data_IF_940393215594
#
_entry.id   IF_940393215594
#
_cell.length_a   1.000
_cell.length_b   1.000
_cell.length_c   1.000
_cell.angle_alpha   90.00
_cell.angle_beta   90.00
_cell.angle_gamma   90.00
#
_symmetry.space_group_name_H-M   'P 1'
#
loop_
_entity.id
_entity.type
_entity.pdbx_description
1 polymer ?
#
# COMPACT_ATOMS: atom_id res chain seq x y z
N UNK A 1 6.72 -4.80 -24.98
CA UNK A 1 7.49 -4.13 -25.32
C UNK A 1 8.31 -3.01 -24.73
N UNK A 2 9.62 -2.55 -24.76
CA UNK A 2 10.23 -1.48 -24.65
C UNK A 2 10.03 -0.61 -25.00
N UNK A 3 9.63 0.87 -24.84
CA UNK A 3 8.85 2.28 -25.62
C UNK A 3 10.54 2.53 -26.11
N UNK A 4 10.70 2.92 -27.36
CA UNK A 4 11.43 3.35 -27.72
C UNK A 4 11.51 4.71 -27.18
N UNK A 5 12.62 5.43 -26.80
CA UNK A 5 13.02 6.42 -26.22
C UNK A 5 12.46 7.62 -27.47
N UNK A 6 11.70 8.92 -27.13
CA UNK A 6 11.82 10.02 -28.10
C UNK A 6 12.71 10.63 -28.02
N UNK A 7 12.70 10.83 -29.39
CA UNK A 7 14.37 12.25 -29.64
C UNK A 7 14.08 13.50 -29.01
N UNK A 8 13.99 14.04 -27.95
CA UNK A 8 13.53 15.13 -27.55
C UNK A 8 13.96 16.42 -27.69
N UNK A 9 15.23 16.58 -28.41
CA UNK A 9 15.78 17.49 -29.20
C UNK A 9 17.36 16.48 -30.06
N UNK A 10 16.74 16.98 -31.23
CA UNK A 10 17.68 16.46 -32.23
C UNK A 10 18.94 17.10 -33.22
N UNK A 11 19.04 18.52 -32.89
CA UNK A 11 19.93 19.26 -33.15
C UNK A 11 21.59 18.80 -32.63
N UNK A 12 21.99 18.89 -34.03
CA UNK A 12 23.65 18.14 -33.95
C UNK A 12 24.25 19.75 -33.91
N UNK A 13 25.77 19.31 -33.21
CA UNK A 13 26.78 20.38 -32.90
C UNK A 13 26.87 21.15 -33.87
N UNK A 14 26.72 20.82 -35.33
CA UNK A 14 26.77 21.66 -36.60
C UNK A 14 25.36 22.54 -36.70
N UNK A 15 24.48 22.35 -36.38
CA UNK A 15 23.15 22.99 -36.53
C UNK A 15 23.10 24.20 -34.73
N UNK A 16 23.79 23.71 -34.21
CA UNK A 16 24.23 24.43 -33.03
C UNK A 16 24.99 25.58 -32.97
N UNK A 17 26.55 25.58 -33.71
CA UNK A 17 27.70 26.50 -34.17
C UNK A 17 26.73 27.78 -34.53
N UNK A 18 25.76 26.09 -36.47
CA UNK A 18 25.05 27.74 -37.36
C UNK A 18 24.23 28.59 -36.70
N UNK A 19 23.22 27.70 -35.71
CA UNK A 19 22.60 28.87 -34.78
C UNK A 19 23.26 30.21 -34.26
N UNK A 20 24.20 29.51 -33.53
CA UNK A 20 25.01 30.48 -32.62
C UNK A 20 25.36 31.98 -33.85
N UNK A 21 26.27 31.37 -34.68
CA UNK A 21 26.65 32.10 -35.44
C UNK A 21 25.47 33.30 -36.35
N UNK A 22 24.28 32.67 -36.87
CA UNK A 22 23.38 33.76 -37.35
C UNK A 22 22.54 34.22 -35.92
N UNK A 23 22.64 34.21 -34.79
CA UNK A 23 22.36 34.69 -33.72
C UNK A 23 22.96 36.20 -33.50
N UNK A 24 24.62 36.27 -33.99
CA UNK A 24 25.17 36.74 -33.30
C UNK A 24 25.29 38.15 -34.45
N UNK A 25 25.04 37.36 -35.72
CA UNK A 25 24.93 38.14 -37.08
C UNK A 25 23.37 39.11 -36.88
N UNK A 26 22.65 38.45 -36.88
CA UNK A 26 21.44 39.56 -36.83
C UNK A 26 21.12 39.80 -35.86
N UNK A 27 21.49 39.65 -34.17
CA UNK A 27 20.89 39.69 -33.06
C UNK A 27 21.32 40.78 -32.01
N UNK A 28 22.74 40.18 -31.85
CA UNK A 28 23.53 41.12 -31.21
C UNK A 28 24.26 42.34 -31.57
N UNK A 29 24.27 42.79 -32.78
CA UNK A 29 24.76 43.96 -33.29
C UNK A 29 26.23 44.68 -32.74
N UNK A 30 27.11 43.00 -32.63
CA UNK A 30 28.45 43.62 -31.98
C UNK A 30 29.37 44.23 -32.98
N UNK A 31 30.05 44.85 -33.35
CA UNK A 31 31.21 45.14 -33.88
C UNK A 31 32.37 43.86 -34.52
N UNK A 32 31.68 42.51 -34.04
CA UNK A 32 32.70 41.28 -34.64
C UNK A 32 32.56 40.56 -35.25
N UNK A 33 33.65 41.04 -36.64
CA UNK A 33 33.13 41.06 -37.74
C UNK A 33 34.15 39.84 -37.77
N UNK A 34 35.04 39.47 -37.71
CA UNK A 34 35.91 38.12 -37.75
C UNK A 34 35.32 36.59 -36.94
N UNK A 35 34.55 35.81 -37.79
CA UNK A 35 33.69 34.99 -37.99
C UNK A 35 34.66 33.45 -38.21
N UNK A 36 35.93 33.79 -38.73
CA UNK A 36 36.64 32.60 -39.40
C UNK A 36 36.87 31.97 -38.35
N UNK A 37 37.59 30.47 -38.62
CA UNK A 37 37.92 29.67 -37.17
C UNK A 37 38.81 29.89 -36.45
N UNK A 38 39.78 30.89 -37.13
CA UNK A 38 41.10 31.62 -36.42
C UNK A 38 40.57 31.96 -35.45
N UNK A 39 39.41 33.05 -35.17
CA UNK A 39 38.79 33.78 -34.22
C UNK A 39 38.70 32.90 -32.76
N UNK A 40 38.89 33.59 -31.55
CA UNK A 40 39.59 32.58 -30.22
C UNK A 40 37.54 32.73 -29.71
N UNK A 41 37.27 33.89 -30.05
CA UNK A 41 35.16 33.91 -30.06
C UNK A 41 34.44 32.95 -30.53
N UNK A 42 35.04 32.47 -32.22
CA UNK A 42 34.84 31.50 -32.87
C UNK A 42 34.44 29.98 -31.65
N UNK A 43 36.24 30.48 -31.81
CA UNK A 43 36.53 28.53 -31.07
C UNK A 43 35.68 28.83 -29.62
N UNK A 44 35.48 29.68 -28.88
CA UNK A 44 35.03 29.32 -27.90
C UNK A 44 33.52 28.95 -28.14
N UNK A 45 32.82 29.59 -28.82
CA UNK A 45 31.25 29.00 -29.56
C UNK A 45 31.45 27.93 -30.04
N UNK A 46 32.37 27.30 -30.58
CA UNK A 46 32.48 25.92 -30.67
C UNK A 46 32.73 24.59 -29.77
N UNK A 47 33.70 25.36 -28.73
CA UNK A 47 33.35 24.61 -27.53
C UNK A 47 32.15 24.68 -26.78
N UNK A 48 31.13 25.77 -26.47
CA UNK A 48 29.91 25.44 -26.41
C UNK A 48 29.17 25.02 -27.19
N UNK A 49 29.17 25.26 -28.17
CA UNK A 49 28.33 24.17 -28.81
C UNK A 49 28.62 22.82 -29.23
N UNK A 50 29.78 22.40 -28.31
CA UNK A 50 30.19 20.84 -28.30
C UNK A 50 29.88 20.49 -27.10
N UNK A 51 29.58 21.34 -25.62
CA UNK A 51 29.03 21.03 -24.37
C UNK A 51 27.34 20.85 -24.64
N UNK A 52 26.88 21.48 -25.41
CA UNK A 52 25.64 21.77 -25.66
C UNK A 52 25.19 20.01 -26.31
N UNK A 53 25.95 20.15 -27.31
CA UNK A 53 25.64 18.41 -27.68
C UNK A 53 25.56 17.49 -27.04
N UNK A 54 26.74 17.30 -25.72
CA UNK A 54 27.05 16.64 -25.00
C UNK A 54 25.25 16.75 -23.98
N UNK A 55 25.62 17.81 -23.77
CA UNK A 55 24.30 17.83 -23.01
C UNK A 55 22.46 17.33 -23.75
N UNK A 56 22.31 17.84 -24.85
CA UNK A 56 21.27 17.26 -25.43
C UNK A 56 21.50 15.66 -25.75
N UNK A 57 22.56 15.06 -26.01
CA UNK A 57 22.85 13.28 -26.10
C UNK A 57 22.39 13.11 -24.34
N UNK A 58 22.78 13.63 -23.25
CA UNK A 58 22.62 13.11 -22.19
C UNK A 58 20.96 13.44 -21.89
N UNK A 59 20.20 15.00 -22.05
CA UNK A 59 18.96 14.70 -21.93
C UNK A 59 18.12 13.24 -22.75
N UNK A 60 18.42 12.94 -23.64
CA UNK A 60 17.95 12.07 -24.75
C UNK A 60 18.63 10.69 -24.34
N UNK A 61 19.09 10.76 -23.39
CA UNK A 61 19.27 9.45 -22.44
C UNK A 61 18.63 9.33 -21.27
N UNK A 62 18.44 10.12 -20.77
CA UNK A 62 17.02 10.26 -19.83
C UNK A 62 16.40 9.18 -19.93
N UNK A 63 15.80 8.24 -18.88
CA UNK A 63 15.07 6.66 -18.81
C UNK A 63 13.68 7.26 -19.05
N UNK A 64 13.10 7.23 -20.66
CA UNK A 64 11.54 7.82 -20.42
C UNK A 64 10.91 7.15 -19.28
N UNK A 65 11.09 5.72 -19.04
CA UNK A 65 10.28 4.97 -18.01
C UNK A 65 10.40 6.00 -17.02
N UNK A 66 11.50 6.83 -16.16
CA UNK A 66 11.67 6.97 -15.13
C UNK A 66 10.75 8.60 -15.60
N UNK A 67 11.10 9.34 -16.67
CA UNK A 67 10.54 10.49 -17.00
C UNK A 67 8.94 10.55 -17.08
N UNK A 68 8.80 9.29 -17.52
CA UNK A 68 7.19 9.48 -17.71
C UNK A 68 6.46 8.80 -16.81
N UNK A 69 6.60 8.42 -15.96
CA UNK A 69 6.20 7.69 -14.44
C UNK A 69 6.15 8.92 -13.44
N UNK A 70 7.26 10.18 -13.35
CA UNK A 70 7.57 11.09 -12.84
C UNK A 70 6.69 11.85 -13.17
N UNK A 71 6.07 12.53 -14.30
CA UNK A 71 5.48 13.18 -14.77
C UNK A 71 3.73 12.91 -14.30
N UNK A 72 3.65 11.69 -14.38
CA UNK A 72 2.34 10.93 -14.17
C UNK A 72 2.25 11.45 -12.48
N UNK A 73 2.90 10.60 -11.74
CA UNK A 73 3.32 11.39 -10.84
C UNK A 73 2.73 12.91 -10.33
N UNK A 74 3.51 13.67 -11.31
CA UNK A 74 3.17 14.90 -10.96
C UNK A 74 1.44 15.43 -11.19
N UNK A 75 1.44 14.62 -12.41
CA UNK A 75 -0.67 14.84 -12.71
C UNK A 75 -1.61 14.23 -11.52
N UNK A 76 -0.47 13.71 -10.84
CA UNK A 76 -1.04 13.33 -9.07
C UNK A 76 -1.31 11.64 -9.55
N UNK A 77 -0.98 11.03 -11.45
CA UNK A 77 -1.33 9.26 -11.12
C UNK A 77 -0.52 8.59 -10.56
N UNK A 78 -1.02 7.78 -9.32
CA UNK A 78 -0.22 7.17 -8.53
C UNK A 78 -0.20 5.54 -9.20
N UNK A 79 0.58 4.41 -9.14
CA UNK A 79 0.70 3.45 -9.47
C UNK A 79 -0.39 2.80 -8.48
N UNK A 80 -0.89 1.71 -8.74
CA UNK A 80 -2.24 0.62 -8.10
C UNK A 80 -1.51 -0.11 -7.33
N UNK A 81 -1.54 -0.08 -6.13
CA UNK A 81 -0.69 -1.15 -5.34
C UNK A 81 -1.20 -2.37 -5.19
N UNK A 82 0.06 -3.63 -5.08
CA UNK A 82 -0.16 -4.86 -6.07
C UNK A 82 -1.58 -5.58 -4.88
N UNK A 83 -2.53 -6.00 -5.98
CA UNK A 83 -3.39 -6.99 -5.19
C UNK A 83 -2.93 -7.87 -4.60
N UNK A 84 -3.47 -8.13 -3.29
CA UNK A 84 -3.53 -9.91 -2.57
C UNK A 84 -3.97 -10.89 -3.14
N UNK A 85 -3.77 -12.16 -3.69
CA UNK A 85 -5.18 -13.09 -3.94
C UNK A 85 -6.04 -13.25 -2.78
N UNK A 86 -7.08 -13.41 -2.64
CA UNK A 86 -8.08 -13.57 -1.79
C UNK A 86 -8.71 -14.86 -2.44
N UNK A 87 -8.85 -15.87 -1.10
CA UNK A 87 -9.80 -17.03 -1.29
C UNK A 87 -10.29 -17.05 0.15
N UNK A 88 -11.58 -17.91 -0.30
CA UNK A 88 -12.21 -18.65 1.14
C UNK A 88 -11.76 -19.85 1.45
N UNK A 89 -11.04 -20.24 2.61
CA UNK A 89 -10.84 -21.26 3.05
C UNK A 89 -11.58 -22.16 3.72
N UNK A 90 -11.93 -23.31 3.56
CA UNK A 90 -13.11 -24.43 4.13
C UNK A 90 -12.25 -25.16 5.10
N UNK A 91 -12.39 -25.39 6.23
CA UNK A 91 -11.87 -26.05 7.73
C UNK A 91 -12.59 -27.02 7.83
N UNK A 92 -12.14 -28.00 7.87
CA UNK A 92 -12.93 -29.57 8.39
C UNK A 92 -12.42 -30.07 9.71
N UNK A 93 -13.21 -29.90 10.65
CA UNK A 93 -12.86 -30.34 12.12
C UNK A 93 -13.42 -31.68 12.10
N UNK A 94 -12.45 -33.09 12.04
CA UNK A 94 -12.89 -34.43 12.63
C UNK A 94 -12.65 -34.86 13.90
N UNK A 95 -12.77 -34.20 15.10
CA UNK A 95 -12.11 -34.23 16.33
C UNK A 95 -13.89 -34.15 16.92
N UNK A 96 -13.91 -34.15 18.29
CA UNK A 96 -14.77 -34.16 19.34
C UNK A 96 -15.00 -32.87 19.50
N UNK A 97 -13.86 -32.30 19.92
CA UNK A 97 -14.03 -30.96 20.69
C UNK A 97 -13.71 -29.75 19.44
N UNK A 98 -14.20 -28.75 19.50
CA UNK A 98 -13.96 -27.40 19.01
C UNK A 98 -12.53 -26.73 18.89
N UNK A 99 -11.93 -26.35 17.65
CA UNK A 99 -10.91 -26.25 17.53
C UNK A 99 -10.20 -24.75 17.03
N UNK A 100 -10.01 -24.29 17.35
CA UNK A 100 -10.21 -22.55 17.14
C UNK A 100 -8.52 -22.25 16.00
N UNK A 101 -9.06 -21.81 14.85
CA UNK A 101 -7.79 -21.29 14.18
C UNK A 101 -7.77 -19.75 14.19
N UNK A 102 -6.54 -19.60 14.73
CA UNK A 102 -6.21 -18.06 15.30
C UNK A 102 -6.04 -17.02 13.80
N UNK A 103 -6.00 -15.86 14.08
CA UNK A 103 -5.70 -15.03 13.24
C UNK A 103 -4.32 -15.50 12.89
N UNK A 104 -3.67 -15.06 11.09
CA UNK A 104 -2.38 -15.38 10.91
C UNK A 104 -2.33 -17.02 10.45
N UNK A 105 -2.89 -17.96 10.97
CA UNK A 105 -2.73 -18.77 10.51
C UNK A 105 -2.71 -19.38 9.28
N UNK A 106 -1.43 -20.12 8.46
CA UNK A 106 -0.94 -20.12 7.54
C UNK A 106 -1.32 -21.18 7.02
N UNK A 107 -1.72 -21.15 5.18
CA UNK A 107 -2.33 -22.24 4.85
C UNK A 107 -0.89 -22.48 3.26
N UNK A 108 -0.60 -23.02 2.53
CA UNK A 108 -0.20 -23.73 1.17
C UNK A 108 -0.46 -24.89 0.81
N UNK A 109 0.11 -24.63 -0.69
CA UNK A 109 -0.47 -25.92 -1.40
C UNK A 109 0.49 -27.15 -1.04
N UNK A 110 0.10 -28.56 -1.72
CA UNK A 110 0.55 -29.52 -1.31
C UNK A 110 2.17 -29.74 -2.64
N UNK A 111 2.74 -30.41 -2.56
CA UNK A 111 4.19 -31.03 -3.21
C UNK A 111 4.52 -29.80 -4.12
N UNK A 112 4.69 -28.79 -3.71
CA UNK A 112 5.71 -27.73 -4.29
C UNK A 112 7.03 -27.79 -3.09
N UNK A 113 8.05 -28.71 -3.78
CA UNK A 113 9.42 -28.77 -2.90
C UNK A 113 9.86 -27.26 -3.50
N UNK A 114 9.63 -26.22 -3.02
CA UNK A 114 10.24 -24.98 -3.31
C UNK A 114 10.52 -23.96 -2.97
N UNK A 115 10.94 -23.56 -2.66
CA UNK A 115 10.90 -21.56 -1.88
C UNK A 115 9.94 -20.78 -2.36
N UNK A 116 8.65 -20.92 -3.09
CA UNK A 116 8.00 -20.35 -4.25
C UNK A 116 6.56 -20.99 -3.92
N UNK A 117 6.00 -21.84 -2.97
CA UNK A 117 5.00 -22.04 -3.01
C UNK A 117 4.45 -20.59 -2.38
N UNK A 118 3.30 -20.20 -2.82
CA UNK A 118 2.03 -19.46 -2.20
C UNK A 118 1.53 -19.51 -0.73
N UNK A 119 1.88 -18.62 0.47
CA UNK A 119 1.52 -18.57 1.81
C UNK A 119 -0.01 -17.86 1.61
N UNK A 120 -1.23 -18.38 2.11
CA UNK A 120 -2.04 -17.51 2.59
C UNK A 120 -2.14 -17.95 3.85
N UNK A 121 -2.58 -16.45 4.32
CA UNK A 121 -3.12 -16.03 6.12
C UNK A 121 -4.36 -15.84 5.86
N UNK A 122 -4.82 -16.35 7.36
CA UNK A 122 -6.16 -16.84 7.70
C UNK A 122 -5.90 -14.89 8.35
N UNK A 123 -6.88 -14.02 7.85
CA UNK A 123 -7.23 -12.09 8.75
C UNK A 123 -7.66 -12.75 9.82
N UNK A 124 -9.00 -13.79 10.58
CA UNK A 124 -9.36 -13.43 11.90
C UNK A 124 -9.25 -15.02 12.43
N UNK A 125 -9.84 -15.09 13.43
CA UNK A 125 -9.87 -15.99 14.12
C UNK A 125 -11.38 -16.51 13.85
N UNK A 126 -11.05 -18.29 13.67
CA UNK A 126 -12.64 -19.01 14.21
C UNK A 126 -12.51 -20.23 14.76
N UNK A 127 -13.69 -20.81 15.05
CA UNK A 127 -14.07 -21.67 15.79
C UNK A 127 -14.41 -22.75 14.79
N UNK A 128 -13.75 -23.64 14.54
CA UNK A 128 -14.40 -25.44 13.83
C UNK A 128 -14.63 -25.75 14.67
N UNK A 129 -16.45 -26.08 14.67
CA UNK A 129 -17.63 -27.17 15.23
C UNK A 129 -16.98 -28.15 15.14
N UNK A 130 -16.82 -29.21 16.40
CA UNK A 130 -16.81 -30.36 16.04
C UNK A 130 -17.85 -31.07 14.90
N UNK A 131 -17.31 -32.21 14.45
CA UNK A 131 -18.10 -33.16 13.45
C UNK A 131 -19.21 -33.82 14.20
N UNK A 132 -19.30 -34.07 15.59
CA UNK A 132 -20.27 -34.41 16.14
C UNK A 132 -20.75 -33.18 16.66
N UNK A 133 -21.96 -32.68 16.87
CA UNK A 133 -22.65 -31.86 17.74
C UNK A 133 -22.85 -32.00 18.89
N UNK A 134 -22.40 -31.39 19.97
CA UNK A 134 -22.46 -32.02 21.44
C UNK A 134 -24.04 -32.38 21.72
N UNK A 135 -24.36 -34.09 22.01
CA UNK A 135 -25.35 -34.68 22.01
C UNK A 135 -25.77 -33.64 23.22
N UNK A 136 -27.28 -33.09 22.89
CA UNK A 136 -27.97 -32.05 23.86
C UNK A 136 -28.50 -33.07 25.18
N UNK A 137 -27.62 -33.40 26.13
CA UNK A 137 -28.16 -34.40 27.25
C UNK A 137 -29.48 -33.94 27.67
N UNK A 138 -30.25 -34.95 27.04
CA UNK A 138 -31.98 -34.84 27.80
C UNK A 138 -31.95 -34.69 28.90
N UNK A 139 -32.62 -33.04 29.14
CA UNK A 139 -33.34 -32.55 30.57
C UNK A 139 -34.66 -32.88 29.78
N UNK A 140 -35.79 -33.88 30.68
CA UNK A 140 -37.41 -33.95 30.33
C UNK A 140 -37.96 -32.39 30.22
N UNK A 141 -38.59 -32.16 29.78
CA UNK A 141 -39.27 -30.61 29.24
C UNK A 141 -40.33 -30.79 30.46
N UNK A 142 -40.48 -29.66 31.30
CA UNK A 142 -41.26 -29.18 32.29
C UNK A 142 -41.24 -27.79 32.28
N UNK A 143 -43.11 -27.31 31.54
CA UNK A 143 -43.42 -26.25 31.29
C UNK A 143 -42.86 -24.55 32.34
N UNK A 144 -41.85 -23.63 31.56
CA UNK A 144 -42.11 -22.67 32.32
C UNK A 144 -42.39 -21.61 30.94
N UNK A 145 -43.56 -21.12 31.37
CA UNK A 145 -44.29 -19.61 30.23
C UNK A 145 -43.26 -18.62 31.31
N UNK A 146 -42.27 -18.13 30.34
CA UNK A 146 -41.70 -16.99 30.81
C UNK A 146 -41.57 -15.84 29.71
N UNK A 147 -42.38 -15.22 29.04
CA UNK A 147 -41.66 -13.87 28.04
C UNK A 147 -39.96 -13.87 27.27
N UNK A 148 -39.60 -14.49 26.03
CA UNK A 148 -39.19 -14.23 25.70
C UNK A 148 -38.41 -13.03 24.84
N UNK A 149 -37.33 -12.50 25.14
CA UNK A 149 -36.89 -11.22 24.33
C UNK A 149 -36.55 -11.74 22.71
N UNK A 150 -37.05 -10.63 21.98
CA UNK A 150 -37.32 -10.48 20.35
C UNK A 150 -35.85 -10.57 20.32
N UNK A 151 -35.38 -11.76 18.99
CA UNK A 151 -34.16 -11.75 18.69
C UNK A 151 -33.93 -10.22 17.78
N UNK A 152 -32.70 -9.51 17.62
CA UNK A 152 -33.01 -8.47 16.57
C UNK A 152 -32.10 -9.02 15.21
N UNK A 153 -32.90 -9.06 14.41
CA UNK A 153 -32.68 -9.15 13.04
C UNK A 153 -31.28 -8.40 12.65
N UNK A 154 -30.45 -8.61 11.78
CA UNK A 154 -28.91 -8.32 11.39
C UNK A 154 -28.12 -9.52 11.27
N UNK A 155 -27.97 -10.34 10.55
CA UNK A 155 -26.92 -10.86 10.28
C UNK A 155 -27.43 -12.41 9.46
N UNK A 156 -27.01 -12.88 8.27
CA UNK A 156 -27.05 -13.78 8.00
C UNK A 156 -26.66 -14.78 8.54
N UNK A 157 -27.89 -15.94 9.46
CA UNK A 157 -27.32 -17.16 10.12
C UNK A 157 -27.02 -18.32 9.20
N UNK A 158 -25.78 -18.28 8.21
CA UNK A 158 -25.11 -18.84 7.83
C UNK A 158 -25.48 -20.56 8.73
N UNK A 159 -26.26 -21.51 8.28
CA UNK A 159 -26.19 -22.69 9.25
C UNK A 159 -25.10 -23.09 9.42
N UNK A 160 -24.91 -23.37 10.61
CA UNK A 160 -23.58 -23.91 11.11
C UNK A 160 -23.70 -25.27 10.88
N UNK A 161 -23.02 -25.63 9.89
CA UNK A 161 -22.48 -27.41 9.46
C UNK A 161 -22.11 -27.66 10.31
N UNK A 162 -22.02 -28.79 11.11
CA UNK A 162 -21.40 -29.55 11.98
C UNK A 162 -19.85 -30.12 11.19
N UNK A 163 -18.53 -29.56 11.73
CA UNK A 163 -17.44 -30.00 11.51
C UNK A 163 -16.94 -28.76 10.63
N UNK A 164 -17.82 -28.20 9.85
CA UNK A 164 -16.99 -27.24 8.93
C UNK A 164 -17.60 -25.42 9.46
N UNK A 165 -16.15 -24.88 8.60
CA UNK A 165 -16.01 -23.54 9.30
C UNK A 165 -15.20 -22.65 8.19
N UNK A 166 -15.46 -21.50 7.37
CA UNK A 166 -15.34 -20.68 6.31
C UNK A 166 -14.40 -19.77 6.73
N UNK A 167 -13.36 -19.20 6.44
CA UNK A 167 -12.66 -17.69 6.74
C UNK A 167 -12.02 -17.35 5.19
N UNK A 168 -11.89 -16.10 5.61
CA UNK A 168 -10.61 -15.78 4.22
C UNK A 168 -9.70 -15.60 4.63
N UNK A 169 -9.33 -15.87 3.19
CA UNK A 169 -7.48 -16.46 3.47
C UNK A 169 -6.94 -15.17 2.31
N UNK A 170 -5.53 -14.68 2.58
CA UNK A 170 -4.79 -13.76 1.35
C UNK A 170 -3.74 -14.23 1.07
N UNK A 171 -3.08 -14.37 0.49
CA UNK A 171 -1.66 -14.30 -0.14
C UNK A 171 -0.70 -12.96 0.23
N UNK A 172 -0.89 -12.73 1.28
CA UNK A 172 0.59 -11.38 1.83
C UNK A 172 0.81 -11.90 2.91
N UNK A 173 1.67 -11.26 3.32
CA UNK A 173 2.82 -11.04 4.55
C UNK A 173 2.22 -10.34 5.69
N UNK A 174 2.34 -10.51 6.93
CA UNK A 174 1.51 -9.31 7.81
C UNK A 174 2.83 -8.69 8.96
N UNK A 175 2.89 -7.72 8.68
CA UNK A 175 3.28 -6.96 9.93
C UNK A 175 2.47 -6.92 11.11
N UNK A 176 2.90 -7.01 12.66
CA UNK A 176 1.99 -6.36 13.26
C UNK A 176 2.71 -5.36 14.62
N UNK A 177 2.03 -4.34 14.81
CA UNK A 177 2.94 -3.30 15.53
C UNK A 177 4.16 -2.89 15.22
N UNK A 178 3.95 -2.65 13.85
CA UNK A 178 5.63 -1.89 13.39
C UNK A 178 5.48 -0.38 14.16
N UNK A 179 6.60 -0.23 15.28
CA UNK A 179 6.49 1.01 16.06
C UNK A 179 7.18 2.55 16.26
N UNK A 180 6.47 3.03 15.56
CA UNK A 180 7.12 4.53 15.15
C UNK A 180 7.25 5.57 17.08
N UNK A 181 7.54 6.47 17.00
CA UNK A 181 7.59 7.91 17.47
C UNK A 181 7.27 9.31 16.73
N UNK A 182 5.93 9.57 16.81
CA UNK A 182 5.52 10.51 16.38
C UNK A 182 6.44 11.87 16.44
N UNK A 183 6.74 12.98 15.60
CA UNK A 183 7.52 14.13 15.79
C UNK A 183 6.33 15.29 16.13
N UNK A 184 5.71 15.24 15.81
CA UNK A 184 4.32 16.06 15.97
C UNK A 184 4.08 17.55 15.16
N UNK A 185 5.06 17.05 13.68
CA UNK A 185 5.17 18.18 12.33
C UNK A 185 4.35 18.24 11.63
N UNK A 186 3.67 18.79 11.15
CA UNK A 186 2.64 18.73 10.38
C UNK A 186 3.11 18.14 9.05
N UNK A 187 2.70 17.64 9.08
CA UNK A 187 2.63 16.76 7.04
C UNK A 187 4.28 15.87 7.55
N UNK A 188 4.17 15.52 8.36
CA UNK A 188 5.02 13.99 8.92
C UNK A 188 4.87 13.15 8.21
N UNK A 189 6.38 12.38 7.94
CA UNK A 189 5.72 11.17 6.92
C UNK A 189 6.46 10.61 7.51
N UNK A 190 5.68 8.69 7.22
CA UNK A 190 6.96 7.72 8.42
C UNK A 190 6.70 6.64 7.02
N UNK A 191 7.99 6.27 6.62
CA UNK A 191 8.02 5.25 5.78
C UNK A 191 7.87 3.55 6.70
N UNK A 192 7.59 2.50 6.25
CA UNK A 192 7.38 1.12 6.91
C UNK A 192 8.63 1.08 6.12
N UNK A 193 8.71 -0.33 6.91
CA UNK A 193 9.51 -1.22 7.02
C UNK A 193 9.83 -2.23 5.89
N UNK A 194 8.89 -2.64 5.50
CA UNK A 194 8.07 -3.85 4.17
C UNK A 194 7.17 -3.21 3.57
N UNK A 195 7.49 -2.65 2.24
CA UNK A 195 6.74 -2.62 0.68
C UNK A 195 6.70 -3.43 -0.26
N UNK A 196 5.81 -3.47 -1.29
CA UNK A 196 4.76 -2.38 -1.33
C UNK A 196 3.48 -3.16 0.03
N UNK A 197 2.60 -2.11 0.00
CA UNK A 197 1.33 -2.58 0.98
C UNK A 197 0.37 -2.88 -0.15
N UNK A 198 -0.32 -3.77 0.35
CA UNK A 198 -0.74 -4.43 -0.74
C UNK A 198 -2.72 -3.70 -1.08
N UNK A 199 -3.20 -3.80 -2.22
CA UNK A 199 -4.21 -3.12 -2.63
C UNK A 199 -5.14 -2.88 -1.06
N UNK A 200 -6.42 -2.04 -0.84
CA UNK A 200 -7.42 -1.77 -0.15
C UNK A 200 -8.29 -3.04 -0.61
N UNK A 201 -8.72 -3.75 0.31
CA UNK A 201 -9.95 -4.48 -0.19
C UNK A 201 -11.27 -4.77 0.89
N UNK A 202 -11.35 -3.70 1.70
CA UNK A 202 -12.70 -3.01 2.32
C UNK A 202 -12.49 -3.54 3.76
N UNK A 203 -11.32 -4.73 4.09
CA UNK A 203 -11.03 -5.12 5.69
C UNK A 203 -10.04 -4.36 6.06
N UNK A 204 -10.06 -4.59 7.23
CA UNK A 204 -9.57 -3.57 8.26
C UNK A 204 -8.15 -3.95 8.56
N UNK A 205 -8.00 -5.15 8.43
CA UNK A 205 -6.55 -5.75 8.69
C UNK A 205 -6.06 -5.03 7.27
N UNK A 206 -6.06 -4.57 6.35
CA UNK A 206 -5.29 -4.72 5.00
C UNK A 206 -3.80 -3.05 5.82
N UNK A 207 -4.43 -2.44 6.25
CA UNK A 207 -3.10 -1.78 7.14
C UNK A 207 -4.31 -0.52 8.22
N UNK A 208 -3.34 -0.92 9.60
CA UNK A 208 -4.50 -0.55 10.94
C UNK A 208 -3.34 0.38 11.49
N UNK A 209 -3.62 2.21 11.05
CA UNK A 209 -2.50 3.06 12.12
C UNK A 209 -3.33 3.45 13.41
N UNK A 210 -2.52 3.17 14.09
CA UNK A 210 -2.80 3.78 15.80
C UNK A 210 -2.08 4.44 16.60
N UNK A 211 -2.20 5.65 16.76
CA UNK A 211 -1.60 6.43 17.68
C UNK A 211 -1.73 6.66 19.15
N UNK A 212 -1.23 6.13 19.99
CA UNK A 212 -1.34 6.37 21.25
C UNK A 212 -1.72 8.16 21.92
N UNK A 213 -2.92 8.19 22.54
CA UNK A 213 -3.57 9.17 22.78
C UNK A 213 -4.30 9.31 24.37
N UNK A 214 -3.76 9.98 25.32
CA UNK A 214 -3.83 9.49 26.80
C UNK A 214 -3.87 8.35 27.06
N UNK A 215 -3.07 7.60 26.85
CA UNK A 215 -2.83 6.40 27.30
C UNK A 215 -3.53 4.89 27.16
N UNK A 216 -4.40 5.57 26.04
CA UNK A 216 -4.96 4.85 24.62
C UNK A 216 -4.58 4.39 23.32
N UNK A 217 -5.30 3.36 22.56
CA UNK A 217 -4.55 3.40 21.75
C UNK A 217 -5.75 4.09 20.66
N UNK A 218 -5.89 5.33 19.72
CA UNK A 218 -6.83 5.67 19.04
C UNK A 218 -6.18 4.88 17.83
N UNK A 219 -7.60 4.88 17.14
CA UNK A 219 -7.37 3.99 15.15
C UNK A 219 -7.29 5.10 14.76
N UNK A 220 -6.83 5.72 13.60
CA UNK A 220 -6.55 6.95 12.56
C UNK A 220 -7.33 6.38 11.33
N UNK A 221 -8.03 7.31 10.43
CA UNK A 221 -8.34 6.60 9.24
C UNK A 221 -7.69 6.65 8.06
N UNK A 222 -7.76 5.74 7.05
CA UNK A 222 -6.85 6.49 5.53
C UNK A 222 -8.12 7.14 4.83
N UNK A 223 -7.72 7.93 4.06
CA UNK A 223 -8.58 8.74 2.98
C UNK A 223 -7.48 9.26 2.06
N UNK A 224 -8.19 9.64 1.27
CA UNK A 224 -7.60 10.00 -0.37
C UNK A 224 -6.91 10.80 -0.31
N UNK A 225 -7.15 12.45 0.17
CA UNK A 225 -6.94 13.27 0.56
C UNK A 225 -7.45 14.20 1.70
N UNK A 226 -7.39 15.51 2.04
CA UNK A 226 -7.07 15.91 3.32
C UNK A 226 -7.90 17.13 3.19
N UNK A 227 -9.09 17.06 2.06
CA UNK A 227 -10.00 18.29 1.50
C UNK A 227 -11.55 17.71 2.59
N UNK A 228 -12.15 19.13 2.54
CA UNK A 228 -13.25 19.11 3.42
C UNK A 228 -12.79 18.49 4.89
N UNK A 229 -11.71 18.09 5.51
CA UNK A 229 -12.06 17.75 6.78
C UNK A 229 -11.35 18.68 7.88
N UNK A 230 -11.99 18.31 8.96
CA UNK A 230 -11.52 19.35 10.33
C UNK A 230 -10.55 18.83 10.93
N UNK A 231 -9.54 20.09 12.03
CA UNK A 231 -8.42 19.72 12.61
C UNK A 231 -8.60 18.95 13.95
N UNK A 232 -10.14 18.42 14.03
CA UNK A 232 -10.19 16.85 14.85
C UNK A 232 -10.22 15.70 14.06
N UNK A 233 -10.77 15.67 12.74
CA UNK A 233 -10.37 14.54 12.28
C UNK A 233 -9.09 13.48 11.92
N UNK A 234 -8.79 12.63 12.57
CA UNK A 234 -7.91 11.65 12.84
C UNK A 234 -7.34 10.31 11.31
N UNK A 235 -7.40 11.10 11.05
CA UNK A 235 -6.96 11.09 9.77
C UNK A 235 -5.61 10.90 9.01
N UNK A 236 -4.79 10.11 8.07
CA UNK A 236 -3.86 9.95 7.33
C UNK A 236 -3.80 9.48 5.86
N UNK A 237 -3.13 9.75 5.27
CA UNK A 237 -2.91 9.14 3.82
C UNK A 237 -1.99 8.24 3.27
N UNK A 238 -1.80 7.26 2.78
CA UNK A 238 -0.93 5.99 2.75
C UNK A 238 -0.33 6.29 1.57
N UNK A 239 0.90 6.30 0.53
CA UNK A 239 1.19 5.84 -0.13
C UNK A 239 1.46 4.24 -0.46
N UNK A 240 0.89 3.00 -0.93
CA UNK A 240 0.82 2.04 -0.59
C UNK A 240 2.23 1.54 -1.22
N UNK A 241 2.04 2.31 -2.50
CA UNK A 241 3.51 1.16 -3.78
C UNK A 241 4.47 1.98 -2.90
N UNK A 242 4.81 3.09 -2.00
CA UNK A 242 6.30 3.62 -2.14
C UNK A 242 6.32 3.00 -0.27
N UNK A 243 5.51 2.71 -0.05
CA UNK A 243 5.30 2.52 1.34
C UNK A 243 5.11 3.95 2.50
N UNK A 244 4.70 4.69 2.50
CA UNK A 244 4.47 5.85 3.56
C UNK A 244 3.21 6.26 3.99
N UNK A 245 3.21 6.49 5.19
CA UNK A 245 1.90 6.81 5.81
C UNK A 245 2.21 8.14 5.85
N UNK A 246 1.70 9.22 5.70
CA UNK A 246 1.39 10.44 5.88
C UNK A 246 0.27 11.33 6.48
N UNK A 247 1.04 11.77 7.77
CA UNK A 247 -0.65 12.99 8.49
C UNK A 247 -0.55 14.52 8.01
N UNK A 248 -1.63 14.42 8.53
CA UNK A 248 -2.36 15.96 7.56
C UNK A 248 -0.71 17.40 7.48
N UNK A 249 -0.66 17.73 6.63
CA UNK A 249 0.12 18.74 6.65
C UNK A 249 -0.52 20.04 7.41
N UNK A 250 0.59 21.45 7.39
CA UNK A 250 -0.46 22.75 7.51
C UNK A 250 -0.43 23.63 6.45
N UNK A 251 -1.43 23.83 5.97
CA UNK A 251 -1.46 25.08 4.90
C UNK A 251 -2.03 26.97 5.15
N UNK A 252 -2.32 27.74 4.37
CA UNK A 252 -2.37 28.77 4.60
C UNK A 252 -4.47 28.64 3.97
N UNK A 253 -4.97 28.94 4.67
CA UNK A 253 -6.01 29.12 4.31
C UNK A 253 -6.56 30.34 3.87
N UNK A 254 -7.36 30.84 2.76
CA UNK A 254 -8.35 32.02 2.23
C UNK A 254 -9.14 31.93 3.27
N UNK A 255 -9.44 33.21 3.83
CA UNK A 255 -10.64 33.39 4.84
C UNK A 255 -10.99 34.77 4.21
N UNK A 256 -13.04 34.80 4.43
CA UNK A 256 -13.27 35.80 3.47
C UNK A 256 -12.59 37.09 3.85
N UNK A 257 -11.98 38.07 2.91
CA UNK A 257 -11.13 38.87 2.73
C UNK A 257 -9.30 38.89 2.99
N UNK A 258 -9.04 37.37 2.57
CA UNK A 258 -7.73 37.63 2.16
C UNK A 258 -7.11 36.13 2.52
N UNK A 259 -5.60 36.07 2.66
CA UNK A 259 -4.88 34.95 3.05
C UNK A 259 -4.81 34.51 4.77
N UNK A 260 -5.13 33.64 5.39
CA UNK A 260 -4.85 33.42 7.04
C UNK A 260 -3.53 33.77 6.99
N UNK A 261 -3.12 34.79 8.17
CA UNK A 261 -1.64 35.03 8.53
C UNK A 261 -1.39 34.17 8.85
N UNK A 262 -1.96 33.05 9.59
CA UNK A 262 -1.00 31.70 10.11
C UNK A 262 -1.77 30.12 9.48
N UNK A 263 -0.94 29.41 8.80
CA UNK A 263 -1.06 28.30 8.30
C UNK A 263 -1.89 26.81 9.43
N UNK A 264 -2.49 26.73 9.15
CA UNK A 264 -3.56 25.64 9.71
C UNK A 264 -3.41 24.48 9.03
N UNK A 265 -3.66 23.51 10.20
CA UNK A 265 -3.54 21.61 10.12
C UNK A 265 -5.13 21.82 9.48
N UNK A 266 -4.54 20.77 8.46
CA UNK A 266 -6.07 20.34 7.78
C UNK A 266 -6.69 19.09 8.49
N UNK A 267 -6.44 18.31 9.33
CA UNK A 267 -6.67 17.58 10.06
C UNK A 267 -5.98 17.37 11.40
N UNK A 268 -6.40 16.40 12.22
CA UNK A 268 -5.62 16.11 13.94
C UNK A 268 -3.88 15.79 13.20
N UNK A 269 -3.17 15.81 14.39
CA UNK A 269 -1.67 15.54 14.62
C UNK A 269 -1.62 14.80 15.75
N UNK A 270 -0.90 13.96 15.42
CA UNK A 270 -0.28 12.86 16.81
C UNK A 270 0.22 13.44 17.73
N UNK A 271 0.35 14.26 19.02
CA UNK A 271 1.09 14.68 19.45
C UNK A 271 2.97 14.41 19.73
N UNK A 272 3.55 15.12 19.57
CA UNK A 272 5.13 14.79 19.63
C UNK A 272 5.41 14.36 21.02
N UNK A 273 6.16 12.93 20.15
CA UNK A 273 6.83 11.68 21.00
C UNK A 273 5.47 10.91 21.53
N UNK A 274 4.28 10.97 20.96
CA UNK A 274 3.18 9.93 20.54
C UNK A 274 3.98 8.94 20.11
N UNK A 275 3.61 7.40 20.89
CA UNK A 275 3.30 5.98 20.13
C UNK A 275 2.90 5.90 18.74
N UNK A 276 3.32 5.23 17.88
CA UNK A 276 2.15 5.02 16.73
C UNK A 276 2.50 3.69 16.48
N UNK A 277 1.72 2.77 16.32
CA UNK A 277 1.87 1.28 16.12
C UNK A 277 0.64 1.35 14.45
N UNK A 278 1.79 0.15 13.64
CA UNK A 278 1.18 -0.29 12.13
C UNK A 278 1.07 -1.71 12.62
N UNK A 279 -0.33 -1.51 11.77
CA UNK A 279 0.04 -3.66 11.60
C UNK A 279 -1.19 -3.39 10.07
N UNK A 280 -0.14 -4.05 9.20
CA UNK A 280 -0.26 -3.73 7.58
C UNK A 280 -0.36 -5.34 6.88
N UNK A 281 -0.52 -5.32 6.04
CA UNK A 281 -0.51 -6.68 5.02
C UNK A 281 0.29 -6.41 3.41
N UNK A 282 1.27 -6.84 3.46
CA UNK A 282 2.46 -6.52 2.31
C UNK A 282 2.53 -7.59 1.11
N UNK A 283 2.90 -7.07 0.35
CA UNK A 283 3.30 -8.15 -1.15
C UNK A 283 2.74 -8.28 -1.81
N UNK A 284 2.02 -9.72 -1.97
CA UNK A 284 0.80 -10.55 -2.77
C UNK A 284 1.49 -10.00 -4.42
N UNK A 285 0.36 -10.08 -5.37
CA UNK A 285 0.43 -10.23 -7.08
C UNK A 285 0.22 -11.38 -7.14
N UNK A 286 0.91 -12.01 -8.57
CA UNK A 286 0.11 -13.06 -9.42
C UNK A 286 0.69 -14.22 -9.02
N UNK A 287 1.50 -14.49 -8.21
CA UNK A 287 2.56 -15.50 -6.91
C UNK A 287 1.20 -15.96 -6.28
N UNK A 288 0.65 -15.06 -5.86
CA UNK A 288 -0.54 -15.70 -5.39
C UNK A 288 -1.94 -16.22 -6.21
N UNK A 289 -1.95 -16.29 -7.48
CA UNK A 289 -2.78 -17.12 -8.31
C UNK A 289 -2.77 -18.76 -8.10
N UNK A 290 -3.57 -19.18 -7.36
CA UNK A 290 -4.07 -20.52 -7.21
C UNK A 290 -4.90 -20.99 -7.57
N UNK A 291 -4.94 -22.74 -8.44
CA UNK A 291 -6.63 -23.31 -8.77
C UNK A 291 -7.27 -23.91 -7.42
N UNK A 292 -8.33 -23.50 -8.06
CA UNK A 292 -9.21 -24.20 -6.45
C UNK A 292 -8.80 -25.28 -6.34
N UNK A 293 -9.27 -25.81 -4.88
CA UNK A 293 -8.56 -27.05 -4.18
C UNK A 293 -7.38 -27.50 -4.27
N UNK A 294 -6.44 -26.54 -4.17
CA UNK A 294 -5.32 -26.40 -4.08
C UNK A 294 -4.42 -26.29 -3.16
N UNK A 295 -5.11 -25.34 -1.96
CA UNK A 295 -4.72 -24.92 -0.74
C UNK A 295 -4.66 -26.24 0.64
N UNK A 296 -4.08 -26.95 0.61
CA UNK A 296 -4.63 -28.40 1.65
C UNK A 296 -3.56 -28.52 2.51
N UNK A 297 -2.16 -27.67 2.84
CA UNK A 297 -1.58 -27.92 3.72
C UNK A 297 -1.13 -26.87 4.51
N UNK A 298 -1.61 -27.13 6.07
CA UNK A 298 -1.64 -25.68 7.11
C UNK A 298 0.28 -25.98 7.57
N UNK A 299 0.70 -25.11 7.76
CA UNK A 299 1.79 -24.75 7.88
C UNK A 299 2.12 -24.50 9.55
N UNK A 300 2.87 -25.00 10.27
CA UNK A 300 3.63 -24.74 11.67
C UNK A 300 3.50 -23.23 11.84
N UNK A 301 3.28 -22.12 13.06
CA UNK A 301 3.38 -21.49 13.03
C UNK A 301 3.38 -20.51 14.69
N UNK A 302 4.02 -19.32 14.54
CA UNK A 302 3.70 -19.23 16.08
C UNK A 302 2.46 -19.09 16.69
N UNK A 303 1.37 -18.80 16.13
CA UNK A 303 0.18 -18.75 16.07
C UNK A 303 -0.77 -20.14 16.46
N UNK A 304 0.03 -21.06 15.66
CA UNK A 304 -0.16 -22.24 15.39
C UNK A 304 0.79 -23.50 15.61
N UNK A 305 1.61 -24.04 16.30
CA UNK A 305 2.78 -24.46 16.09
C UNK A 305 2.72 -25.76 16.49
N UNK A 306 1.72 -26.53 16.62
CA UNK A 306 1.54 -27.98 16.68
C UNK A 306 0.26 -28.23 15.03
N UNK A 307 0.63 -29.05 14.22
CA UNK A 307 -0.90 -29.37 13.63
C UNK A 307 -1.59 -30.24 14.73
N UNK A 308 -2.75 -29.81 14.17
CA UNK A 308 -3.94 -30.32 15.02
C UNK A 308 -4.25 -31.67 13.71
N UNK A 309 -4.21 -32.77 14.76
CA UNK A 309 -4.54 -34.33 14.15
C UNK A 309 -6.08 -34.12 13.50
N UNK A 310 -7.21 -34.05 12.55
CA UNK A 310 -8.21 -33.99 12.28
C UNK A 310 -9.00 -33.11 11.89
N UNK A 311 -7.95 -31.95 11.92
CA UNK A 311 -8.49 -30.69 10.95
C UNK A 311 -7.52 -30.37 9.51
N UNK A 312 -8.35 -30.59 8.22
CA UNK A 312 -8.00 -30.30 7.25
C UNK A 312 -8.72 -28.94 6.74
N UNK A 313 -7.66 -28.71 5.69
CA UNK A 313 -8.35 -27.30 4.83
C UNK A 313 -8.33 -27.13 3.35
N UNK A 314 -8.59 -26.91 2.94
CA UNK A 314 -9.51 -27.02 1.61
C UNK A 314 -9.62 -24.71 0.75
N UNK A 315 -9.81 -24.74 -0.43
CA UNK A 315 -10.04 -23.40 -0.59
C UNK A 315 -11.07 -23.70 -2.15
#
# INVERSE_FOLDING_TARGET
MPLKAPNLDDRTYADLRRMALEHIRKQLAVEWTDLTPGDPGVMLLEVFAYLTDQLIYRLNRVPQEKVYVALLRLLGVTLYPPAAAVVTLEFRNRTAQPITVRAGTQVTTTGRNDNDAPIFITLREIVVPPMQAPVADGAPNENLAGTAPTPVSGGDAAAVQPGIATVTARHCRYVQHERFLSTGEAGQTLPISHRPLIAPTDDEVDLLVEVEENGQWVRWQEVTNFSGLTPESRVYIADRTEGTIRFAPAVNMTVAGGLARMPRTLAALPSAGAPIRLSYAYGGGNAGNVAAQRLTTILPSPVMPTLIAGLSVTN
#
